data_IF_172859626809
#
_entry.id   IF_172859626809
#
_cell.length_a   1.000
_cell.length_b   1.000
_cell.length_c   1.000
_cell.angle_alpha   90.00
_cell.angle_beta   90.00
_cell.angle_gamma   90.00
#
_symmetry.space_group_name_H-M   'P 1'
#
loop_
_entity.id
_entity.type
_entity.pdbx_description
1 polymer ?
#
# COMPACT_ATOMS: atom_id res chain seq x y z
N UNK A 1 -5.53 -15.58 17.68
CA UNK A 1 -4.85 -15.22 16.78
C UNK A 1 -4.98 -13.49 16.46
N UNK A 2 -4.71 -12.28 16.79
CA UNK A 2 -5.39 -11.01 16.52
C UNK A 2 -4.76 -10.52 15.35
N UNK A 3 -5.30 -10.08 14.17
CA UNK A 3 -4.37 -9.91 13.05
C UNK A 3 -3.81 -8.18 13.64
N UNK A 4 -4.70 -7.55 13.39
CA UNK A 4 -4.80 -6.13 14.02
C UNK A 4 -3.25 -5.82 15.50
N UNK A 5 -3.19 -7.10 16.31
CA UNK A 5 -2.12 -6.66 16.86
C UNK A 5 -0.59 -7.78 15.94
N UNK A 6 -0.53 -8.42 15.29
CA UNK A 6 0.46 -8.86 14.64
C UNK A 6 1.12 -8.43 13.26
N UNK A 7 0.13 -7.44 12.78
CA UNK A 7 0.58 -6.55 11.90
C UNK A 7 0.49 -4.80 11.69
N UNK A 8 1.13 -4.05 10.92
CA UNK A 8 1.26 -3.01 10.94
C UNK A 8 0.51 -2.16 10.21
N UNK A 9 -0.76 -1.80 10.61
CA UNK A 9 -1.61 -1.20 9.14
C UNK A 9 -1.12 0.47 8.74
N UNK A 10 -0.96 0.89 7.27
CA UNK A 10 -0.54 2.08 6.94
C UNK A 10 -1.90 2.22 6.15
N UNK A 11 -2.00 3.71 5.53
CA UNK A 11 -2.52 4.45 5.12
C UNK A 11 -1.44 5.40 3.81
N UNK A 12 -1.00 4.39 2.96
CA UNK A 12 0.45 4.91 2.35
C UNK A 12 0.21 6.06 1.37
N UNK A 13 -1.00 6.15 0.92
CA UNK A 13 -1.18 7.86 0.17
C UNK A 13 -2.92 7.92 0.43
N UNK A 14 -3.58 8.74 0.31
CA UNK A 14 -4.42 9.47 0.37
C UNK A 14 -5.48 9.35 -1.22
N UNK A 15 -6.23 9.20 -1.60
CA UNK A 15 -7.61 8.98 -2.60
C UNK A 15 -6.42 10.40 -3.79
N UNK A 16 -6.97 9.91 -4.56
CA UNK A 16 -6.45 11.05 -6.19
C UNK A 16 -7.82 10.82 -6.88
N UNK A 17 -8.29 12.10 -6.73
CA UNK A 17 -8.90 12.37 -8.23
C UNK A 17 -8.76 11.40 -9.60
N UNK A 18 -9.87 11.47 -10.65
CA UNK A 18 -9.13 11.11 -11.98
C UNK A 18 -8.00 12.13 -12.72
N UNK A 19 -7.32 11.66 -13.14
CA UNK A 19 -6.11 11.61 -13.90
C UNK A 19 -5.07 11.04 -14.88
N UNK A 20 -4.17 11.73 -15.23
CA UNK A 20 -3.05 10.70 -15.86
C UNK A 20 -1.59 11.02 -15.41
N UNK A 21 -0.97 12.04 -13.77
CA UNK A 21 -0.28 11.75 -13.37
C UNK A 21 0.45 10.66 -12.66
N UNK A 22 1.50 10.37 -12.40
CA UNK A 22 2.03 9.23 -11.68
C UNK A 22 1.49 9.67 -9.84
N UNK A 23 1.12 8.68 -9.42
CA UNK A 23 0.82 9.57 -8.13
C UNK A 23 1.98 8.29 -7.41
N UNK A 24 3.20 8.95 -6.81
CA UNK A 24 4.68 8.79 -5.88
C UNK A 24 4.24 9.04 -4.36
N UNK A 25 3.61 8.12 -3.46
CA UNK A 25 3.67 8.78 -2.13
C UNK A 25 5.36 9.08 -1.60
N UNK A 26 4.57 10.52 -0.68
CA UNK A 26 5.79 11.01 0.17
C UNK A 26 7.21 10.10 0.88
N UNK A 27 6.46 9.57 1.53
CA UNK A 27 7.26 8.66 2.40
C UNK A 27 7.20 7.45 1.81
N UNK A 28 8.45 6.75 2.31
CA UNK A 28 8.59 5.53 1.79
C UNK A 28 8.11 4.20 3.46
N UNK A 29 7.60 3.56 3.31
CA UNK A 29 7.14 2.35 4.15
C UNK A 29 8.39 1.97 4.82
N UNK A 30 8.75 1.77 6.19
CA UNK A 30 10.05 1.83 6.68
C UNK A 30 9.45 0.16 7.23
N UNK A 31 10.45 -1.26 7.12
CA UNK A 31 10.51 -2.16 6.83
C UNK A 31 11.31 -2.90 8.83
N UNK A 32 11.82 -1.77 8.93
CA UNK A 32 12.81 -2.52 10.31
C UNK A 32 11.57 -3.48 11.19
N UNK A 33 11.80 -4.57 11.52
CA UNK A 33 11.00 -5.43 12.73
C UNK A 33 9.84 -5.91 11.70
N UNK A 34 10.33 -5.96 10.58
CA UNK A 34 8.88 -6.70 9.51
C UNK A 34 9.30 -7.09 8.47
N UNK A 35 9.14 -8.29 8.25
CA UNK A 35 9.65 -9.59 7.14
C UNK A 35 8.73 -8.81 5.80
N UNK A 36 7.84 -8.86 5.82
CA UNK A 36 6.57 -9.00 4.47
C UNK A 36 5.51 -7.74 4.56
N UNK A 37 5.85 -7.24 3.38
CA UNK A 37 4.96 -5.91 3.39
C UNK A 37 4.25 -5.92 2.14
N UNK A 38 2.63 -5.78 2.20
CA UNK A 38 1.60 -6.43 1.04
C UNK A 38 0.87 -4.95 1.00
N UNK A 39 1.14 -4.24 -0.27
CA UNK A 39 0.77 -3.36 -0.59
C UNK A 39 -0.82 -3.39 -1.12
N UNK A 40 -1.67 -2.78 -1.45
CA UNK A 40 -2.99 -2.72 -1.48
C UNK A 40 -3.29 -1.26 -2.53
N UNK A 41 -3.57 -1.61 -3.76
CA UNK A 41 -4.10 -0.30 -4.22
C UNK A 41 -5.68 -0.16 -4.51
N UNK A 42 -6.72 0.54 -3.93
CA UNK A 42 -8.07 0.84 -4.32
C UNK A 42 -8.00 1.34 -6.02
N UNK A 43 -8.80 0.85 -6.99
CA UNK A 43 -8.89 1.72 -8.01
C UNK A 43 -10.32 1.90 -7.60
N UNK A 44 -10.68 3.38 -8.44
CA UNK A 44 -11.63 3.56 -8.53
C UNK A 44 -12.42 3.57 -10.24
N UNK A 45 -12.68 4.79 -11.12
CA UNK A 45 -13.21 4.45 -12.40
C UNK A 45 -11.51 4.54 -12.75
N UNK A 46 -11.71 3.98 -14.29
CA UNK A 46 -10.86 4.08 -14.86
C UNK A 46 -11.08 4.11 -16.53
N UNK A 47 -10.90 5.13 -16.82
CA UNK A 47 -11.12 5.37 -18.47
C UNK A 47 -11.01 4.26 -19.65
N UNK A 48 -11.45 4.30 -20.32
CA UNK A 48 -11.41 3.33 -21.72
C UNK A 48 -10.31 3.53 -21.88
N UNK A 49 -9.41 2.59 -22.55
CA UNK A 49 -7.93 3.02 -22.89
C UNK A 49 -6.93 3.51 -22.09
N UNK A 50 -7.46 3.39 -20.74
CA UNK A 50 -6.21 3.92 -19.81
C UNK A 50 -4.98 2.76 -19.56
N UNK A 51 -3.96 2.91 -19.74
CA UNK A 51 -2.88 2.30 -19.41
C UNK A 51 -2.62 2.51 -17.88
N UNK A 52 -3.07 2.07 -16.88
CA UNK A 52 -2.45 2.28 -15.90
C UNK A 52 -1.82 0.90 -15.18
N UNK A 53 -0.75 1.44 -14.54
CA UNK A 53 0.48 0.05 -13.84
C UNK A 53 0.47 0.60 -12.29
N UNK A 54 0.81 -0.44 -11.79
CA UNK A 54 1.37 -0.54 -10.28
C UNK A 54 2.93 -0.61 -10.51
N UNK A 55 3.83 -0.32 -9.51
CA UNK A 55 5.61 -0.75 -9.42
C UNK A 55 5.98 -0.67 -8.04
N UNK A 56 6.49 -1.16 -7.31
CA UNK A 56 7.16 -1.24 -5.87
C UNK A 56 8.68 -0.26 -6.66
N UNK A 57 8.74 0.14 -5.16
CA UNK A 57 10.69 1.05 -5.45
C UNK A 57 10.83 0.58 -3.92
N UNK A 58 12.48 0.43 -4.07
CA UNK A 58 12.97 0.42 -2.37
C UNK A 58 13.95 1.62 -2.62
N UNK A 59 14.57 1.95 -1.47
CA UNK A 59 15.93 2.68 -0.79
C UNK A 59 16.07 2.26 0.57
N UNK A 60 17.96 2.23 0.74
CA UNK A 60 18.48 2.46 2.15
C UNK A 60 18.25 3.30 2.76
N UNK A 61 17.50 4.52 2.37
CA UNK A 61 17.41 5.54 3.25
C UNK A 61 16.31 6.53 2.83
N UNK A 62 15.13 5.75 2.63
CA UNK A 62 14.41 6.79 2.28
C UNK A 62 14.35 7.77 1.23
N UNK A 63 15.31 7.22 0.36
CA UNK A 63 15.76 8.53 -1.00
C UNK A 63 16.37 9.90 -0.41
N UNK A 64 17.21 9.61 0.77
CA UNK A 64 17.90 11.09 1.28
C UNK A 64 19.38 10.67 0.40
N UNK A 65 20.31 9.22 0.31
CA UNK A 65 21.31 9.48 -0.68
C UNK A 65 21.12 8.48 -1.59
N UNK A 66 20.23 7.17 -1.18
CA UNK A 66 19.95 5.74 -2.02
C UNK A 66 18.35 6.19 -2.48
N UNK A 67 18.76 7.43 -3.42
CA UNK A 67 17.31 6.98 -4.48
C UNK A 67 16.56 5.92 -4.56
N UNK A 68 15.34 5.86 -5.13
CA UNK A 68 14.60 5.16 -5.04
C UNK A 68 14.61 4.53 -6.66
N UNK A 69 14.90 2.89 -6.19
CA UNK A 69 15.27 2.41 -7.44
C UNK A 69 13.70 1.13 -7.58
N UNK A 70 13.45 1.03 -9.00
CA UNK A 70 12.14 -0.24 -9.44
C UNK A 70 13.03 -1.82 -8.98
N UNK A 71 11.83 -2.32 -7.86
CA UNK A 71 12.09 -3.70 -8.06
C UNK A 71 12.01 -4.49 -9.18
N UNK A 72 12.01 -5.38 -9.74
CA UNK A 72 12.42 -6.32 -10.85
C UNK A 72 10.99 -7.30 -10.21
N UNK A 73 10.12 -7.29 -11.41
CA UNK A 73 8.98 -8.28 -11.39
C UNK A 73 8.01 -8.03 -10.43
N UNK A 74 7.93 -6.43 -9.58
CA UNK A 74 6.64 -6.19 -8.77
C UNK A 74 5.84 -5.27 -9.72
N UNK A 75 6.00 -4.93 -11.16
CA UNK A 75 5.09 -4.56 -12.09
C UNK A 75 3.98 -5.18 -12.50
N UNK A 76 2.67 -4.46 -12.07
CA UNK A 76 1.42 -5.03 -12.54
C UNK A 76 0.22 -4.32 -13.35
N UNK A 77 -0.29 -4.52 -14.58
CA UNK A 77 -0.64 -3.75 -15.49
C UNK A 77 -1.84 -3.96 -15.38
N UNK A 78 -2.64 -2.62 -14.96
CA UNK A 78 -4.06 -2.30 -14.77
C UNK A 78 -4.41 -2.45 -15.91
N UNK A 79 -5.34 -3.07 -16.50
CA UNK A 79 -6.88 -3.19 -17.62
C UNK A 79 -7.35 -1.99 -17.21
N UNK A 80 -8.29 -1.11 -18.16
CA UNK A 80 -9.10 -0.27 -18.07
C UNK A 80 -10.54 -1.07 -18.09
N UNK A 81 -10.52 -2.37 -17.69
CA UNK A 81 -12.12 -2.78 -17.12
C UNK A 81 -12.09 -3.19 -16.23
N UNK A 82 -11.24 -3.55 -15.17
CA UNK A 82 -10.52 -3.35 -13.76
C UNK A 82 -11.23 -2.25 -12.63
N UNK A 83 -12.21 -1.92 -13.07
CA UNK A 83 -13.13 -0.55 -12.18
C UNK A 83 -13.63 -1.30 -11.04
N UNK A 84 -12.92 -0.80 -9.94
CA UNK A 84 -13.70 -0.48 -8.83
C UNK A 84 -13.14 -1.76 -7.62
N UNK A 85 -11.43 -2.03 -8.37
CA UNK A 85 -11.00 -3.45 -7.97
C UNK A 85 -9.88 -3.09 -6.80
N UNK A 86 -9.52 -3.63 -6.29
CA UNK A 86 -7.91 -4.05 -5.96
C UNK A 86 -7.04 -4.76 -6.73
N UNK A 87 -5.74 -3.86 -6.74
CA UNK A 87 -4.58 -4.44 -7.03
C UNK A 87 -3.72 -4.82 -5.87
N UNK A 88 -3.17 -5.47 -5.53
CA UNK A 88 -2.16 -5.99 -4.69
C UNK A 88 -1.16 -6.59 -4.85
N UNK A 89 0.34 -6.16 -4.40
CA UNK A 89 1.44 -6.47 -4.55
C UNK A 89 2.29 -6.78 -3.25
N UNK A 90 3.16 -7.59 -2.84
CA UNK A 90 3.30 -8.41 -1.79
C UNK A 90 5.04 -8.40 -2.13
N UNK A 91 6.12 -7.87 -0.95
CA UNK A 91 7.25 -7.84 -1.23
C UNK A 91 7.45 -8.83 0.08
N UNK A 92 7.95 -9.93 0.06
CA UNK A 92 8.87 -10.93 1.27
C UNK A 92 10.01 -10.59 1.09
N UNK A 93 10.44 -10.31 2.77
CA UNK A 93 12.06 -10.07 2.68
C UNK A 93 12.96 -9.10 1.59
N UNK A 94 12.47 -7.72 1.63
CA UNK A 94 12.90 -6.98 0.47
C UNK A 94 14.49 -6.75 1.10
N UNK A 95 15.23 -6.51 0.00
CA UNK A 95 16.47 -6.56 0.23
C UNK A 95 17.06 -5.07 0.72
N UNK A 96 16.27 -4.28 0.94
CA UNK A 96 16.52 -2.78 1.62
C UNK A 96 15.11 -2.31 2.50
N UNK A 97 15.40 -1.30 3.48
CA UNK A 97 14.87 -0.90 4.28
C UNK A 97 13.28 -0.07 4.44
N UNK A 98 13.34 0.38 3.16
CA UNK A 98 12.73 1.77 2.84
C UNK A 98 12.14 1.07 1.24
N UNK A 99 9.87 0.52 1.78
CA UNK A 99 9.72 0.30 0.33
C UNK A 99 8.59 1.30 -0.15
N UNK A 100 8.65 1.67 -1.50
CA UNK A 100 7.36 2.28 -1.68
C UNK A 100 6.69 1.83 -3.04
N UNK A 101 5.10 1.85 -2.88
CA UNK A 101 4.23 1.91 -4.39
C UNK A 101 3.96 2.96 -5.17
N UNK A 102 4.11 2.69 -6.46
CA UNK A 102 3.84 4.48 -7.28
C UNK A 102 3.04 3.55 -7.76
N UNK A 103 1.53 4.27 -8.30
CA UNK A 103 0.74 4.32 -9.55
C UNK A 103 1.01 5.10 -10.92
N UNK A 104 1.61 4.01 -11.93
CA UNK A 104 1.65 4.73 -13.14
C UNK A 104 0.42 5.54 -13.96
N UNK A 105 -0.21 6.48 -14.11
CA UNK A 105 -0.85 6.74 -15.11
C UNK A 105 -0.68 7.51 -16.58
N UNK A 106 -0.98 6.60 -17.68
CA UNK A 106 0.03 7.82 -18.80
C UNK A 106 -1.08 7.84 -19.89
N UNK A 107 -2.26 7.05 -19.87
CA UNK A 107 -3.16 7.52 -21.89
C UNK A 107 -3.92 8.04 -21.54
N UNK A 108 -5.03 7.92 -20.44
CA UNK A 108 -6.33 8.14 -20.07
C UNK A 108 -6.28 7.88 -18.18
N UNK A 109 -7.16 8.74 -17.98
CA UNK A 109 -7.92 8.88 -16.58
C UNK A 109 -7.69 7.81 -15.75
N UNK A 110 -7.15 7.53 -14.42
CA UNK A 110 -7.81 6.32 -13.07
C UNK A 110 -7.75 7.02 -12.04
N UNK A 111 -8.86 6.74 -11.22
CA UNK A 111 -8.69 7.05 -9.85
C UNK A 111 -8.50 6.27 -8.83
N UNK A 112 -7.89 7.04 -7.83
CA UNK A 112 -7.21 6.35 -7.07
C UNK A 112 -7.83 6.08 -5.94
N UNK A 113 -8.52 5.54 -5.30
CA UNK A 113 -9.12 5.13 -3.89
C UNK A 113 -8.58 5.31 -2.66
N UNK A 114 -7.19 4.89 -2.79
CA UNK A 114 -6.35 4.77 -1.61
C UNK A 114 -5.17 3.80 -2.30
N UNK A 115 -4.03 4.12 -1.76
CA UNK A 115 -2.66 2.27 -1.28
C UNK A 115 -2.89 2.72 -0.15
N UNK A 116 -3.17 1.51 0.71
CA UNK A 116 -2.93 0.85 1.57
C UNK A 116 -1.62 -0.24 1.76
N UNK A 117 -0.97 -0.06 2.99
CA UNK A 117 0.51 -1.50 3.17
C UNK A 117 0.26 -2.33 4.20
N UNK A 118 0.38 -3.05 4.74
CA UNK A 118 -0.10 -3.95 5.62
C UNK A 118 1.45 -4.53 5.93
N UNK A 119 1.97 -4.74 6.95
CA UNK A 119 3.44 -5.10 7.28
C UNK A 119 3.07 -6.23 8.19
N UNK A 120 3.68 -7.44 7.44
CA UNK A 120 3.41 -8.62 8.55
C UNK A 120 4.73 -9.26 9.11
N UNK A 121 4.80 -10.45 9.34
CA UNK A 121 6.07 -11.22 10.15
C UNK A 121 6.58 -9.93 11.17
N UNK A 122 6.20 -9.54 12.04
CA UNK A 122 6.50 -8.83 12.98
C UNK A 122 7.45 -9.29 14.16
N UNK A 123 8.68 -8.53 14.09
CA UNK A 123 9.61 -9.35 14.96
C UNK A 123 9.10 -9.37 16.68
N UNK A 124 8.16 -8.05 16.57
CA UNK A 124 7.83 -7.95 18.47
C UNK A 124 6.40 -7.41 18.18
N UNK A 125 5.49 -8.31 19.05
CA UNK A 125 3.83 -8.05 18.91
C UNK A 125 3.50 -7.60 20.39
N UNK A 126 2.68 -6.81 20.35
CA UNK A 126 1.64 -6.25 19.50
C UNK A 126 2.65 -5.09 18.67
N UNK A 127 2.09 -5.09 17.38
CA UNK A 127 2.86 -3.87 16.96
C UNK A 127 2.11 -2.95 16.68
N UNK A 128 2.45 -1.35 16.85
CA UNK A 128 2.27 -0.31 16.59
C UNK A 128 1.49 0.14 15.24
N UNK A 129 0.35 0.52 15.18
CA UNK A 129 -0.21 1.15 13.82
C UNK A 129 0.38 1.85 13.23
N UNK A 130 0.61 2.73 12.09
CA UNK A 130 0.76 4.02 11.24
C UNK A 130 -0.38 5.31 12.26
N UNK A 131 -0.02 6.23 12.40
CA UNK A 131 -1.08 7.48 12.47
C UNK A 131 -1.89 8.16 11.24
N UNK A 132 -2.00 7.15 10.23
CA UNK A 132 -2.70 7.27 9.42
C UNK A 132 -4.10 5.82 9.82
N UNK A 133 -4.02 5.47 10.83
CA UNK A 133 -5.04 4.38 11.36
C UNK A 133 -5.62 5.20 12.59
N UNK A 134 -6.75 5.33 12.40
CA UNK A 134 -7.51 5.95 13.22
C UNK A 134 -7.14 5.54 14.72
N UNK A 135 -7.06 6.80 15.55
CA UNK A 135 -6.96 6.16 17.57
C UNK A 135 -8.47 5.39 18.00
N UNK A 136 -9.34 5.89 17.63
CA UNK A 136 -10.61 4.80 17.96
C UNK A 136 -10.80 3.72 17.21
N UNK A 137 -9.80 2.89 16.59
CA UNK A 137 -10.01 1.72 15.96
C UNK A 137 -9.90 0.89 17.61
N UNK A 138 -11.07 -0.28 17.11
CA UNK A 138 -11.13 -1.29 18.25
C UNK A 138 -11.26 -2.84 17.94
N UNK A 139 -10.84 -3.20 18.57
CA UNK A 139 -10.48 -5.46 18.52
C UNK A 139 -11.34 -6.06 19.53
N UNK A 140 -12.35 -6.54 19.17
CA UNK A 140 -13.24 -7.62 20.07
C UNK A 140 -12.93 -9.01 20.03
N UNK A 141 -13.54 -9.81 20.43
CA UNK A 141 -13.35 -11.12 20.97
C UNK A 141 -14.60 -11.57 21.68
N UNK A 142 -15.26 -12.45 20.43
CA UNK A 142 -16.67 -13.32 20.22
C UNK A 142 -17.57 -12.10 21.35
N UNK A 143 -18.05 -10.96 20.95
CA UNK A 143 -18.88 -10.33 20.95
C UNK A 143 -20.11 -11.15 20.77
N UNK A 144 -21.21 -10.45 21.93
CA UNK A 144 -22.80 -10.75 21.60
C UNK A 144 -23.39 -10.01 20.44
N UNK A 145 -24.26 -10.82 20.14
CA UNK A 145 -25.24 -9.66 18.80
C UNK A 145 -26.18 -8.59 20.45
N UNK A 146 -26.16 -7.28 19.82
CA UNK A 146 -26.81 -6.51 20.27
C UNK A 146 -26.32 -5.49 19.62
N UNK A 147 -26.61 -3.92 20.18
CA UNK A 147 -26.45 -2.78 19.37
C UNK A 147 -25.27 -2.53 19.54
N UNK A 148 -24.23 -2.34 18.24
CA UNK A 148 -22.62 -1.33 18.56
C UNK A 148 -22.95 -0.03 18.46
#
# INVERSE_FOLDING_TARGET
MNLSKECKLIRHNNAVAAGQTTITPAAGIDMKGFDTCLFIVAFGAITTGAATSVKVQQSSDDGVADGYSDLTGTSVTVADDQDNKLCYVEVARPLKRYLKLLVLRATQDSVVDGIFAILGGAHEIPTTHSTTVMAASETHISPAEGTA
#
